data_IF_428081903206
#
_entry.id   IF_428081903206
#
_cell.length_a   1.000
_cell.length_b   1.000
_cell.length_c   1.000
_cell.angle_alpha   90.00
_cell.angle_beta   90.00
_cell.angle_gamma   90.00
#
_symmetry.space_group_name_H-M   'P 1'
#
loop_
_entity.id
_entity.type
_entity.pdbx_description
1 polymer ?
#
# COMPACT_ATOMS: atom_id res chain seq x y z
N UNK A 1 -9.61 -83.63 -15.31
CA UNK A 1 -9.27 -84.06 -16.66
C UNK A 1 -8.06 -82.99 -17.09
N UNK A 2 -6.65 -83.88 -17.68
CA UNK A 2 -6.89 -84.64 -18.65
C UNK A 2 -5.95 -85.63 -18.60
N UNK A 3 -5.51 -87.16 -18.67
CA UNK A 3 -4.43 -87.57 -18.40
C UNK A 3 -3.07 -87.25 -19.62
N UNK A 4 -2.05 -88.24 -19.22
CA UNK A 4 -1.12 -89.24 -19.89
C UNK A 4 -0.32 -89.75 -18.94
N UNK A 5 0.00 -90.30 -18.54
CA UNK A 5 0.30 -92.01 -19.55
C UNK A 5 1.84 -92.16 -18.89
N UNK A 6 1.98 -93.05 -18.11
CA UNK A 6 2.66 -94.39 -17.95
C UNK A 6 3.54 -95.21 -19.64
N UNK A 7 4.17 -95.52 -19.49
CA UNK A 7 4.44 -96.22 -20.26
C UNK A 7 6.36 -97.44 -20.23
N UNK A 8 6.40 -98.10 -19.12
CA UNK A 8 7.27 -99.17 -18.88
C UNK A 8 6.89 -100.15 -19.78
N UNK A 9 7.96 -100.57 -20.76
CA UNK A 9 8.31 -102.23 -21.36
C UNK A 9 9.76 -102.39 -21.22
N UNK A 10 10.46 -103.21 -20.23
CA UNK A 10 9.55 -104.73 -20.38
C UNK A 10 10.52 -105.70 -20.87
N UNK A 11 11.35 -105.97 -20.18
CA UNK A 11 12.46 -106.85 -20.96
C UNK A 11 12.20 -108.35 -21.38
N UNK A 12 12.88 -109.24 -22.70
CA UNK A 12 13.32 -110.27 -22.57
C UNK A 12 14.25 -110.80 -23.88
N UNK A 13 15.25 -111.27 -22.91
CA UNK A 13 16.56 -112.72 -24.11
C UNK A 13 16.17 -113.06 -25.18
N UNK A 14 17.76 -113.23 -25.66
CA UNK A 14 18.13 -114.17 -26.67
C UNK A 14 19.31 -113.83 -27.27
N UNK A 15 20.42 -114.77 -26.94
CA UNK A 15 20.73 -116.21 -27.14
C UNK A 15 21.85 -116.01 -28.23
N UNK A 16 23.04 -116.42 -28.14
CA UNK A 16 24.01 -116.99 -28.96
C UNK A 16 24.88 -116.91 -29.52
N UNK A 17 26.21 -117.10 -29.69
CA UNK A 17 26.76 -117.66 -30.82
C UNK A 17 27.88 -116.45 -31.32
N UNK A 18 29.27 -116.42 -30.89
CA UNK A 18 30.28 -115.84 -31.72
C UNK A 18 30.14 -116.06 -32.98
N UNK A 19 30.68 -115.03 -33.96
CA UNK A 19 31.52 -114.63 -35.08
C UNK A 19 32.90 -113.55 -34.80
N UNK A 20 33.73 -113.80 -35.16
CA UNK A 20 34.75 -112.84 -35.13
C UNK A 20 34.63 -112.06 -36.26
N UNK A 21 35.01 -111.10 -35.82
CA UNK A 21 35.67 -109.59 -36.82
C UNK A 21 36.15 -108.78 -36.10
N UNK A 22 37.59 -108.50 -36.11
CA UNK A 22 38.62 -107.32 -35.54
C UNK A 22 37.82 -106.22 -35.78
N UNK A 23 37.98 -105.33 -35.22
CA UNK A 23 38.08 -103.71 -35.45
C UNK A 23 37.97 -102.88 -33.79
N UNK A 24 39.51 -102.36 -34.14
CA UNK A 24 40.27 -101.28 -32.78
C UNK A 24 39.21 -100.58 -32.07
N UNK A 25 39.25 -100.91 -30.58
CA UNK A 25 38.73 -99.98 -29.63
C UNK A 25 39.67 -99.84 -28.54
N UNK A 26 39.99 -98.29 -27.80
CA UNK A 26 39.25 -97.38 -27.84
C UNK A 26 39.83 -96.34 -27.21
N UNK A 27 40.77 -95.64 -28.41
CA UNK A 27 41.69 -94.58 -27.65
C UNK A 27 41.09 -92.83 -28.07
N UNK A 28 39.79 -92.52 -28.73
CA UNK A 28 39.56 -91.28 -29.90
C UNK A 28 37.80 -90.81 -29.37
N UNK A 29 36.74 -91.84 -28.37
CA UNK A 29 36.45 -91.20 -27.75
C UNK A 29 36.44 -90.95 -26.62
N UNK A 30 36.94 -90.77 -25.35
CA UNK A 30 37.60 -90.59 -24.36
C UNK A 30 37.77 -88.71 -24.35
N UNK A 31 38.75 -88.54 -25.74
CA UNK A 31 39.12 -87.48 -25.37
C UNK A 31 37.98 -86.43 -26.62
N UNK A 32 37.29 -87.37 -27.37
CA UNK A 32 36.06 -86.07 -27.74
C UNK A 32 34.97 -85.53 -26.92
N UNK A 33 34.93 -86.66 -26.20
CA UNK A 33 34.01 -86.71 -24.86
C UNK A 33 34.09 -85.52 -24.02
N UNK A 34 35.66 -85.52 -23.50
CA UNK A 34 36.62 -84.45 -22.75
C UNK A 34 36.13 -83.39 -23.73
N UNK A 35 36.39 -82.95 -25.02
CA UNK A 35 36.68 -81.81 -25.42
C UNK A 35 34.80 -81.16 -25.61
N UNK A 36 34.26 -81.99 -26.04
CA UNK A 36 32.30 -81.97 -25.24
C UNK A 36 31.88 -81.24 -23.86
N UNK A 37 32.65 -82.61 -23.17
CA UNK A 37 32.26 -81.97 -21.92
C UNK A 37 33.13 -80.37 -21.43
N UNK A 38 34.35 -80.14 -21.84
CA UNK A 38 35.16 -78.45 -22.00
C UNK A 38 34.06 -77.35 -22.50
N UNK A 39 33.71 -77.63 -23.52
CA UNK A 39 32.72 -76.71 -23.89
C UNK A 39 31.43 -76.68 -23.73
N UNK A 40 31.02 -77.56 -23.03
CA UNK A 40 29.18 -77.46 -22.49
C UNK A 40 29.66 -76.80 -20.56
N UNK A 41 30.97 -77.50 -20.16
CA UNK A 41 31.25 -76.28 -18.89
C UNK A 41 31.44 -74.76 -19.32
N UNK A 42 31.97 -74.95 -20.55
CA UNK A 42 32.57 -73.36 -20.66
C UNK A 42 31.05 -72.43 -20.67
N UNK A 43 29.71 -73.21 -21.92
CA UNK A 43 28.74 -72.86 -22.18
C UNK A 43 27.91 -72.60 -21.19
N UNK A 44 27.68 -73.56 -19.87
CA UNK A 44 27.13 -73.49 -18.84
C UNK A 44 27.46 -72.44 -18.02
N UNK A 45 29.27 -71.93 -17.86
CA UNK A 45 29.97 -70.73 -17.79
C UNK A 45 29.54 -69.44 -17.90
N UNK A 46 29.25 -69.32 -19.17
CA UNK A 46 28.89 -67.83 -20.25
C UNK A 46 27.56 -67.87 -19.51
N UNK A 47 26.43 -69.18 -20.30
CA UNK A 47 24.99 -68.90 -19.42
C UNK A 47 24.59 -68.85 -18.49
N UNK A 48 25.52 -68.88 -16.83
CA UNK A 48 25.06 -68.66 -16.01
C UNK A 48 25.95 -67.09 -15.34
N UNK A 49 27.17 -66.50 -16.03
CA UNK A 49 27.42 -65.20 -16.23
C UNK A 49 26.45 -64.26 -17.10
N UNK A 50 25.91 -64.68 -18.22
CA UNK A 50 24.66 -63.88 -18.54
C UNK A 50 23.65 -64.17 -17.74
N UNK A 51 23.21 -64.29 -17.34
CA UNK A 51 22.62 -64.88 -15.90
C UNK A 51 22.70 -64.01 -15.23
N UNK A 52 23.55 -63.86 -14.52
CA UNK A 52 23.77 -62.87 -13.22
C UNK A 52 24.19 -61.23 -13.72
N UNK A 53 24.63 -61.05 -14.82
CA UNK A 53 24.57 -59.77 -15.86
C UNK A 53 23.15 -59.58 -16.12
N UNK A 54 22.34 -60.19 -16.52
CA UNK A 54 21.25 -59.41 -16.65
C UNK A 54 20.34 -59.80 -15.61
N UNK A 55 20.30 -60.50 -14.44
CA UNK A 55 19.98 -60.33 -13.24
C UNK A 55 19.83 -59.32 -12.49
N UNK A 56 21.56 -58.77 -12.20
CA UNK A 56 22.22 -57.63 -12.11
C UNK A 56 21.23 -56.08 -12.65
N UNK A 57 21.39 -56.36 -14.16
CA UNK A 57 21.11 -55.50 -15.20
C UNK A 57 19.82 -54.88 -15.07
N UNK A 58 18.57 -56.13 -14.55
CA UNK A 58 17.28 -56.01 -14.22
C UNK A 58 17.04 -55.27 -12.84
N UNK A 59 17.73 -55.28 -11.63
CA UNK A 59 17.91 -54.80 -10.69
C UNK A 59 18.30 -53.59 -10.52
N UNK A 60 19.33 -53.05 -11.19
CA UNK A 60 20.15 -51.56 -11.38
C UNK A 60 19.25 -50.93 -12.01
N UNK A 61 17.95 -51.52 -13.23
CA UNK A 61 17.07 -50.83 -13.54
C UNK A 61 15.74 -50.31 -13.02
N UNK A 62 15.23 -51.49 -12.61
CA UNK A 62 14.42 -51.13 -11.08
C UNK A 62 14.50 -49.91 -10.42
N UNK A 63 15.88 -50.04 -9.64
CA UNK A 63 16.34 -49.05 -8.90
C UNK A 63 16.26 -47.80 -9.33
N UNK A 64 16.90 -47.55 -10.80
CA UNK A 64 16.96 -46.21 -11.45
C UNK A 64 15.46 -45.89 -11.38
N UNK A 65 13.97 -46.97 -12.20
CA UNK A 65 12.82 -46.24 -12.64
C UNK A 65 12.24 -45.77 -11.30
N UNK A 66 12.40 -46.69 -10.38
CA UNK A 66 11.99 -46.25 -8.93
C UNK A 66 12.56 -44.99 -8.56
N UNK A 67 14.17 -44.55 -8.66
CA UNK A 67 14.36 -43.26 -8.41
C UNK A 67 13.49 -41.90 -9.22
N UNK A 68 13.71 -42.56 -10.78
CA UNK A 68 12.71 -41.45 -11.53
C UNK A 68 11.53 -41.24 -11.21
N UNK A 69 11.36 -42.37 -11.01
CA UNK A 69 9.31 -41.91 -10.65
C UNK A 69 9.21 -41.06 -8.98
N UNK A 70 10.04 -41.57 -8.36
CA UNK A 70 10.18 -40.59 -7.12
C UNK A 70 10.20 -39.18 -7.49
N UNK A 71 11.41 -38.88 -8.36
CA UNK A 71 11.56 -37.42 -8.72
C UNK A 71 10.43 -36.90 -9.67
N UNK A 72 10.08 -37.70 -10.59
CA UNK A 72 8.51 -37.44 -11.30
C UNK A 72 7.28 -37.11 -9.91
N UNK A 73 7.79 -37.43 -8.94
CA UNK A 73 6.47 -37.33 -7.97
C UNK A 73 6.63 -35.88 -7.32
N UNK A 74 7.83 -35.93 -6.66
CA UNK A 74 8.70 -34.51 -6.39
C UNK A 74 8.09 -33.45 -7.32
N UNK A 75 8.54 -33.76 -8.40
CA UNK A 75 8.16 -32.69 -9.15
C UNK A 75 6.78 -32.36 -9.78
N UNK A 76 5.90 -33.15 -9.93
CA UNK A 76 4.76 -33.08 -9.78
C UNK A 76 3.75 -32.23 -8.56
N UNK A 77 4.59 -32.72 -7.46
CA UNK A 77 3.64 -31.81 -6.12
C UNK A 77 4.43 -29.90 -5.87
N UNK A 78 5.71 -30.50 -6.28
CA UNK A 78 6.26 -28.53 -6.76
C UNK A 78 5.61 -27.87 -7.81
N UNK A 79 5.09 -28.52 -8.58
CA UNK A 79 4.32 -27.73 -9.68
C UNK A 79 3.26 -27.31 -9.38
N UNK A 80 2.46 -28.39 -8.02
CA UNK A 80 1.26 -28.27 -7.61
C UNK A 80 1.18 -27.06 -6.97
N UNK A 81 2.22 -26.82 -6.15
CA UNK A 81 2.57 -26.11 -5.76
C UNK A 81 2.55 -24.57 -5.64
N UNK A 82 3.71 -24.97 -6.93
CA UNK A 82 4.00 -23.53 -7.19
C UNK A 82 2.89 -22.67 -8.04
N UNK A 83 1.68 -23.86 -8.83
CA UNK A 83 0.08 -23.01 -9.81
C UNK A 83 -0.67 -22.53 -8.44
N UNK A 84 -0.17 -23.10 -7.57
CA UNK A 84 -1.43 -22.89 -6.19
C UNK A 84 -0.44 -21.28 -5.30
N UNK A 85 0.44 -20.94 -5.45
CA UNK A 85 1.52 -19.49 -5.02
C UNK A 85 0.82 -18.79 -6.32
N UNK A 86 1.05 -18.79 -7.15
CA UNK A 86 0.60 -18.13 -8.97
C UNK A 86 -0.90 -17.57 -9.12
N UNK A 87 -1.76 -18.74 -8.21
CA UNK A 87 -3.21 -18.49 -8.23
C UNK A 87 -3.67 -17.24 -6.91
N UNK A 88 -3.10 -17.63 -5.67
CA UNK A 88 -3.38 -16.82 -4.42
C UNK A 88 -2.23 -15.20 -5.11
N UNK A 89 -1.12 -15.03 -5.43
CA UNK A 89 -0.37 -14.41 -6.16
C UNK A 89 -1.61 -13.52 -6.84
N UNK A 90 -2.29 -13.96 -7.85
CA UNK A 90 -2.39 -13.48 -8.73
C UNK A 90 -3.69 -12.86 -8.05
N UNK A 91 -4.91 -13.43 -7.22
CA UNK A 91 -6.07 -12.80 -6.55
C UNK A 91 -5.12 -11.53 -5.58
N UNK A 92 -3.67 -11.87 -4.70
CA UNK A 92 -3.78 -10.70 -4.27
C UNK A 92 -3.35 -9.33 -4.95
N UNK A 93 -2.92 -9.71 -6.41
CA UNK A 93 -2.60 -8.56 -7.21
C UNK A 93 -3.70 -7.72 -7.99
N UNK A 94 -4.69 -8.97 -8.03
CA UNK A 94 -6.42 -7.72 -9.27
C UNK A 94 -6.92 -7.31 -7.66
N UNK A 95 -6.90 -7.76 -6.30
CA UNK A 95 -8.03 -7.26 -4.85
C UNK A 95 -6.88 -5.75 -5.00
N UNK A 96 -4.86 -5.57 -5.26
CA UNK A 96 -4.66 -4.68 -5.14
C UNK A 96 -4.98 -3.49 -6.15
N UNK A 97 -5.41 -4.39 -7.15
CA UNK A 97 -5.79 -3.41 -8.80
C UNK A 97 -6.58 -2.73 -8.05
N UNK A 98 -7.81 -3.20 -7.70
CA UNK A 98 -9.17 -2.89 -7.40
C UNK A 98 -8.65 -1.75 -6.35
N UNK A 99 -8.34 -1.94 -5.42
CA UNK A 99 -8.43 -1.03 -3.76
C UNK A 99 -7.20 0.27 -4.78
N UNK A 100 -5.84 0.10 -5.42
CA UNK A 100 -5.69 0.98 -6.11
C UNK A 100 -6.43 1.92 -6.76
N UNK A 101 -7.59 1.41 -7.88
CA UNK A 101 -8.43 2.22 -8.35
C UNK A 101 -9.53 2.96 -7.68
N UNK A 102 -9.69 1.93 -6.76
CA UNK A 102 -10.90 2.69 -5.51
C UNK A 102 -10.37 4.47 -4.96
N UNK A 103 -8.71 4.25 -4.39
CA UNK A 103 -8.09 5.09 -3.89
C UNK A 103 -7.94 6.58 -5.23
N UNK A 104 -7.75 5.77 -6.19
CA UNK A 104 -7.37 7.00 -7.27
C UNK A 104 -9.20 7.89 -7.02
N UNK A 105 -9.70 7.37 -7.10
CA UNK A 105 -11.40 7.73 -7.43
C UNK A 105 -11.40 8.91 -6.26
N UNK A 106 -11.27 8.12 -5.30
CA UNK A 106 -11.30 8.81 -3.90
C UNK A 106 -10.94 9.80 -3.89
N UNK A 107 -9.15 10.08 -4.00
CA UNK A 107 -8.02 11.27 -4.52
C UNK A 107 -8.70 12.34 -5.11
N UNK A 108 -9.22 12.01 -6.44
CA UNK A 108 -9.61 13.10 -7.25
C UNK A 108 -10.40 13.47 -6.88
N UNK A 109 -11.79 13.22 -5.80
CA UNK A 109 -12.92 13.56 -5.22
C UNK A 109 -12.52 14.90 -4.00
N UNK A 110 -11.35 14.05 -3.94
CA UNK A 110 -10.74 15.24 -2.55
C UNK A 110 -10.11 16.32 -2.86
N UNK A 111 -9.47 15.86 -4.19
CA UNK A 111 -8.64 16.90 -4.64
C UNK A 111 -9.93 18.30 -4.71
N UNK A 112 -11.15 18.00 -5.79
CA UNK A 112 -11.81 18.92 -6.03
C UNK A 112 -12.21 19.41 -5.00
N UNK A 113 -12.71 19.08 -3.82
CA UNK A 113 -12.70 19.14 -2.61
C UNK A 113 -12.62 20.30 -1.92
N UNK A 114 -10.76 19.96 -1.76
CA UNK A 114 -10.27 20.84 -1.58
C UNK A 114 -9.75 22.02 -1.99
N UNK A 115 -9.95 21.90 -3.29
CA UNK A 115 -9.81 23.16 -4.54
C UNK A 115 -11.23 24.32 -4.25
N UNK A 116 -12.26 23.53 -3.73
CA UNK A 116 -13.31 24.51 -3.50
C UNK A 116 -12.93 25.50 -2.25
N UNK A 117 -12.54 24.34 -1.14
CA UNK A 117 -12.20 24.74 0.36
C UNK A 117 -10.65 25.71 -0.02
N UNK A 118 -10.03 25.82 -0.81
CA UNK A 118 -9.11 27.22 -1.10
C UNK A 118 -9.74 27.89 -1.32
N UNK A 119 -10.37 28.17 -2.12
CA UNK A 119 -10.85 29.51 -3.20
C UNK A 119 -11.81 29.83 -2.29
N UNK A 120 -12.69 29.48 -1.06
CA UNK A 120 -13.02 29.45 0.10
C UNK A 120 -12.27 30.36 1.16
N UNK A 121 -11.64 29.86 0.91
CA UNK A 121 -10.22 30.34 2.00
C UNK A 121 -9.94 31.51 2.26
N UNK A 122 -9.50 31.47 0.40
CA UNK A 122 -8.98 33.01 -0.19
C UNK A 122 -10.20 33.88 -0.10
N UNK A 123 -10.93 33.73 -0.78
CA UNK A 123 -12.61 34.54 -0.62
C UNK A 123 -12.15 35.24 0.82
N UNK A 124 -12.67 34.40 1.60
CA UNK A 124 -12.19 34.89 3.25
C UNK A 124 -11.09 35.87 3.87
N UNK A 125 -9.85 35.05 3.40
CA UNK A 125 -8.66 36.34 3.73
C UNK A 125 -8.99 37.75 3.24
N UNK A 126 -9.98 38.30 2.25
CA UNK A 126 -9.91 39.26 1.51
C UNK A 126 -11.08 39.88 2.26
N UNK A 127 -11.41 39.35 3.55
CA UNK A 127 -13.00 40.07 4.44
C UNK A 127 -12.21 39.96 5.73
N UNK A 128 -10.83 39.57 6.09
CA UNK A 128 -10.14 39.20 7.21
C UNK A 128 -9.67 40.78 7.64
N UNK A 129 -9.73 41.34 8.95
CA UNK A 129 -9.13 42.62 9.24
C UNK A 129 -7.69 42.73 9.68
N UNK A 130 -7.39 43.46 9.96
CA UNK A 130 -5.57 43.69 9.28
C UNK A 130 -4.75 42.54 10.41
N UNK A 131 -5.43 42.43 12.13
CA UNK A 131 -4.65 41.95 12.71
C UNK A 131 -4.29 40.46 13.01
N UNK A 132 -5.66 39.91 11.79
CA UNK A 132 -5.72 38.21 11.86
C UNK A 132 -4.89 38.20 10.73
N UNK A 133 -5.33 38.95 9.65
CA UNK A 133 -4.67 38.78 8.36
C UNK A 133 -3.31 38.70 8.44
N UNK A 134 -2.53 39.38 9.04
CA UNK A 134 -1.09 39.57 9.25
C UNK A 134 -0.58 37.94 10.07
N UNK A 135 -1.21 37.70 10.70
CA UNK A 135 -1.15 36.54 11.81
C UNK A 135 -1.12 35.18 10.62
N UNK A 136 -2.30 35.39 9.75
CA UNK A 136 -2.30 33.95 9.26
C UNK A 136 -1.34 34.18 7.85
N UNK A 137 -0.86 35.03 7.64
CA UNK A 137 0.15 35.55 6.32
C UNK A 137 0.99 34.35 5.94
N UNK A 138 1.49 33.62 6.95
CA UNK A 138 2.78 32.79 6.49
C UNK A 138 2.20 31.57 5.92
N UNK A 139 0.99 30.85 6.80
CA UNK A 139 -0.41 30.15 6.43
C UNK A 139 -1.21 30.26 4.92
N UNK A 140 -1.29 31.91 4.97
CA UNK A 140 -2.28 31.74 3.34
C UNK A 140 -1.34 31.73 2.10
N UNK A 141 0.31 32.06 2.36
CA UNK A 141 0.96 32.51 1.13
C UNK A 141 1.51 30.82 0.92
N UNK A 142 1.05 29.76 1.73
CA UNK A 142 1.25 28.34 1.17
C UNK A 142 -0.02 27.67 0.77
N UNK A 143 -0.78 28.79 0.72
CA UNK A 143 -2.00 28.23 -0.30
C UNK A 143 -1.44 28.35 -1.88
N UNK A 144 -1.62 27.23 -2.64
CA UNK A 144 -1.30 27.56 -4.06
C UNK A 144 -2.07 28.48 -4.49
N UNK A 145 -1.31 29.36 -5.66
CA UNK A 145 -2.17 30.58 -6.61
C UNK A 145 -2.96 29.60 -7.48
N UNK A 146 -2.29 28.94 -8.09
CA UNK A 146 -2.75 27.50 -9.16
C UNK A 146 -3.15 26.85 -8.49
N UNK A 147 -4.44 27.02 -8.19
CA UNK A 147 -5.11 25.38 -8.00
C UNK A 147 -5.01 24.21 -8.89
N UNK A 148 -4.83 24.66 -10.35
CA UNK A 148 -4.86 23.15 -11.18
C UNK A 148 -3.26 22.68 -11.14
N UNK A 149 -2.65 22.90 -11.05
CA UNK A 149 -0.95 22.57 -10.81
C UNK A 149 -0.35 22.89 -9.56
N UNK A 150 -1.10 22.36 -8.32
CA UNK A 150 -0.09 22.51 -7.14
C UNK A 150 1.00 21.96 -6.22
N UNK A 151 1.77 22.05 -6.07
CA UNK A 151 2.86 21.65 -5.79
C UNK A 151 3.40 21.00 -4.51
N UNK A 152 2.65 20.92 -3.75
CA UNK A 152 2.25 20.71 -2.79
C UNK A 152 1.04 18.98 -2.60
N UNK A 153 1.07 17.96 -1.64
CA UNK A 153 0.81 17.40 -1.49
C UNK A 153 -1.12 17.58 -1.09
N UNK A 154 -1.86 16.94 -1.45
CA UNK A 154 -3.50 17.01 -0.95
C UNK A 154 -3.79 17.18 0.73
N UNK A 155 -2.83 16.36 1.27
CA UNK A 155 -2.87 16.70 2.42
C UNK A 155 -2.06 17.65 3.49
N UNK A 156 -1.30 18.28 2.77
CA UNK A 156 -0.33 19.51 3.16
C UNK A 156 -0.96 20.99 2.94
N UNK A 157 -1.89 20.91 1.76
CA UNK A 157 -2.43 21.84 1.27
C UNK A 157 -3.95 21.73 2.33
N UNK A 158 -4.44 21.13 2.87
CA UNK A 158 -5.75 20.46 3.45
C UNK A 158 -5.16 21.15 5.04
N UNK A 159 -4.14 20.86 5.60
CA UNK A 159 -3.57 21.36 6.54
C UNK A 159 -3.51 22.98 6.86
N UNK A 160 -3.09 23.20 5.63
CA UNK A 160 -2.92 24.96 5.34
C UNK A 160 -3.94 25.51 5.40
N UNK A 161 -5.31 24.69 4.97
CA UNK A 161 -6.42 25.44 4.85
C UNK A 161 -7.00 25.52 7.13
N UNK A 162 -6.70 24.34 6.96
CA UNK A 162 -7.54 24.26 8.46
C UNK A 162 -6.59 24.83 9.23
N UNK A 163 -5.18 25.23 9.47
CA UNK A 163 -4.59 26.06 9.92
C UNK A 163 -4.95 27.80 10.36
N UNK A 164 -5.05 28.00 8.67
CA UNK A 164 -6.06 29.47 8.27
C UNK A 164 -7.31 29.52 9.15
N UNK A 165 -7.85 28.44 8.89
CA UNK A 165 -9.76 28.33 9.63
C UNK A 165 -9.64 28.27 11.06
N UNK A 166 -8.61 27.58 11.62
CA UNK A 166 -8.51 27.32 13.19
C UNK A 166 -7.99 28.77 14.48
N UNK A 167 -7.04 29.54 13.40
CA UNK A 167 -6.70 30.75 13.55
C UNK A 167 -7.74 31.81 13.10
N UNK A 168 -8.57 31.61 12.42
CA UNK A 168 -9.54 32.76 12.46
C UNK A 168 -10.73 32.44 13.14
N UNK A 169 -11.25 31.02 13.80
CA UNK A 169 -12.07 31.03 14.23
C UNK A 169 -12.03 30.81 16.10
N UNK A 170 -10.26 31.00 16.00
CA UNK A 170 -9.75 31.76 17.20
C UNK A 170 -10.20 33.16 17.87
N UNK A 171 -10.00 33.95 16.64
CA UNK A 171 -9.84 35.23 16.70
C UNK A 171 -11.82 36.06 16.69
N UNK A 172 -11.92 35.25 16.13
CA UNK A 172 -14.00 35.39 15.73
C UNK A 172 -14.34 35.39 17.28
N UNK A 173 -13.66 34.39 18.19
CA UNK A 173 -13.88 33.72 19.32
C UNK A 173 -14.01 34.58 20.52
N UNK A 174 -12.77 35.63 20.36
CA UNK A 174 -12.15 36.18 21.43
C UNK A 174 -12.96 38.14 20.98
N UNK A 175 -12.70 38.74 21.38
CA UNK A 175 -12.58 40.31 21.75
C UNK A 175 -10.81 40.39 22.00
N UNK A 176 -10.54 41.13 20.80
CA UNK A 176 -9.14 41.54 20.65
C UNK A 176 -9.00 43.10 20.61
N UNK A 177 -8.04 43.79 21.80
CA UNK A 177 -7.51 45.33 21.42
C UNK A 177 -6.30 45.02 21.31
N UNK A 178 -6.19 46.07 20.16
CA UNK A 178 -4.59 46.54 19.66
C UNK A 178 -4.63 48.15 19.54
N UNK A 179 -3.41 48.72 19.29
CA UNK A 179 -3.19 49.58 19.01
C UNK A 179 -2.96 49.94 17.38
N UNK A 180 -3.55 50.84 16.45
CA UNK A 180 -3.26 50.97 15.20
C UNK A 180 -3.28 52.66 14.99
N UNK A 181 -1.94 52.32 13.94
CA UNK A 181 -2.16 54.21 12.94
C UNK A 181 -2.92 54.08 12.16
N UNK A 182 -3.85 55.31 12.35
CA UNK A 182 -5.01 55.20 11.09
C UNK A 182 -4.86 56.61 10.72
N UNK A 183 -4.78 56.37 9.00
CA UNK A 183 -5.03 57.89 8.34
C UNK A 183 -6.63 58.60 8.53
N UNK A 184 -6.81 59.52 8.65
CA UNK A 184 -7.66 60.14 8.72
C UNK A 184 -8.43 60.58 7.57
N UNK A 185 -9.69 61.59 7.55
CA UNK A 185 -9.71 61.98 6.17
C UNK A 185 -9.34 62.79 5.60
N UNK A 186 -9.12 63.98 7.39
CA UNK A 186 -8.06 65.06 6.85
C UNK A 186 -6.23 64.56 6.07
N UNK A 187 -6.02 63.41 5.48
CA UNK A 187 -4.97 63.47 5.47
C UNK A 187 -3.73 63.23 6.64
N UNK A 188 -4.28 63.39 7.68
CA UNK A 188 -3.28 62.96 8.90
C UNK A 188 -3.09 61.64 9.55
N UNK A 189 -2.35 61.15 9.81
CA UNK A 189 -2.27 59.98 10.57
C UNK A 189 -2.65 60.43 12.30
N UNK A 190 -3.37 59.10 12.76
CA UNK A 190 -3.74 59.16 14.69
C UNK A 190 -3.37 57.75 14.93
N UNK A 191 -2.75 57.72 16.35
CA UNK A 191 -2.81 56.65 17.01
C UNK A 191 -4.39 56.44 17.59
N UNK A 192 -4.80 55.20 17.45
CA UNK A 192 -5.91 54.72 18.10
C UNK A 192 -6.25 53.54 18.39
N UNK A 193 -6.52 53.03 19.57
CA UNK A 193 -7.02 52.03 20.25
C UNK A 193 -8.03 51.81 19.56
N UNK A 194 -8.40 50.18 18.63
CA UNK A 194 -9.17 49.20 18.14
C UNK A 194 -9.46 48.20 19.10
N UNK A 195 -10.96 47.71 19.70
CA UNK A 195 -11.50 46.82 19.95
C UNK A 195 -12.50 45.90 18.57
N UNK A 196 -11.94 44.58 18.49
CA UNK A 196 -12.19 43.39 17.53
C UNK A 196 -13.14 42.85 18.30
N UNK A 197 -14.68 43.05 18.04
CA UNK A 197 -15.23 41.72 18.16
C UNK A 197 -15.29 40.85 17.16
N UNK A 198 -14.45 39.98 17.25
CA UNK A 198 -14.01 38.85 16.02
C UNK A 198 -13.79 39.24 15.03
N UNK A 199 -14.67 38.58 13.98
CA UNK A 199 -14.34 39.10 12.75
C UNK A 199 -15.34 40.04 11.99
N UNK A 200 -16.42 40.23 12.78
CA UNK A 200 -17.48 40.81 12.29
C UNK A 200 -17.51 42.46 12.42
N UNK A 201 -17.43 42.78 13.76
CA UNK A 201 -17.15 44.31 14.47
C UNK A 201 -16.06 44.73 14.69
N UNK A 202 -15.82 46.39 14.79
CA UNK A 202 -14.55 46.97 15.31
C UNK A 202 -15.35 48.29 16.23
N UNK A 203 -14.18 48.90 16.74
CA UNK A 203 -14.63 50.02 17.45
C UNK A 203 -13.22 50.31 17.46
N UNK A 204 -13.24 52.05 17.19
CA UNK A 204 -12.28 52.75 17.39
C UNK A 204 -12.15 53.80 18.34
N UNK A 205 -10.90 54.25 18.76
CA UNK A 205 -11.25 55.53 19.47
C UNK A 205 -9.36 55.79 19.30
N UNK A 206 -9.16 57.01 19.66
CA UNK A 206 -8.25 57.96 20.03
C UNK A 206 -8.34 58.09 21.38
N UNK A 207 -6.85 58.42 22.38
CA UNK A 207 -6.69 58.29 23.09
C UNK A 207 -7.62 59.62 24.04
N UNK A 208 -7.30 60.94 23.35
CA UNK A 208 -8.03 61.91 23.90
C UNK A 208 -9.99 61.75 23.25
N UNK A 209 -10.39 60.85 22.61
CA UNK A 209 -11.51 60.85 22.00
C UNK A 209 -12.21 61.52 20.97
N UNK A 210 -11.01 62.38 20.44
CA UNK A 210 -11.34 63.23 19.27
C UNK A 210 -11.16 62.07 18.25
N UNK A 211 -11.52 61.46 17.70
CA UNK A 211 -11.64 60.71 16.72
C UNK A 211 -11.97 58.72 17.34
N UNK A 212 -13.21 58.52 16.67
CA UNK A 212 -13.78 57.57 17.06
C UNK A 212 -14.53 56.92 15.51
N UNK A 213 -15.20 55.46 15.67
CA UNK A 213 -15.53 55.31 14.78
C UNK A 213 -16.03 53.71 14.80
N UNK A 214 -16.55 52.99 14.05
CA UNK A 214 -16.74 51.38 13.69
C UNK A 214 -16.31 50.78 12.43
N UNK A 215 -15.60 49.60 12.72
CA UNK A 215 -15.26 48.98 11.78
C UNK A 215 -16.35 47.83 11.05
N UNK A 216 -17.05 47.12 9.89
CA UNK A 216 -17.47 46.27 9.56
C UNK A 216 -16.85 46.02 8.61
N UNK A 217 -16.89 44.27 8.52
CA UNK A 217 -16.25 43.44 7.15
C UNK A 217 -17.51 43.36 6.20
N UNK A 218 -16.57 43.51 4.85
CA UNK A 218 -17.32 44.21 3.83
C UNK A 218 -16.72 43.22 2.40
N UNK A 219 -17.42 42.70 1.17
CA UNK A 219 -16.86 41.81 0.02
C UNK A 219 -15.06 42.16 -0.10
N UNK A 220 -15.33 43.68 -0.52
CA UNK A 220 -13.75 44.11 -0.24
C UNK A 220 -13.22 44.54 0.44
N UNK A 221 -12.97 44.08 1.71
CA UNK A 221 -12.52 44.53 2.65
C UNK A 221 -13.00 45.23 3.79
N UNK A 222 -12.21 45.67 4.92
CA UNK A 222 -12.91 46.18 6.42
C UNK A 222 -13.20 47.32 5.75
N UNK A 223 -14.36 47.91 6.11
CA UNK A 223 -15.22 49.53 5.99
C UNK A 223 -14.81 49.98 6.91
N UNK A 224 -14.72 51.46 7.19
CA UNK A 224 -14.54 52.17 8.65
C UNK A 224 -15.22 53.14 8.38
N UNK A 225 -16.40 53.77 9.65
CA UNK A 225 -17.47 54.70 9.48
C UNK A 225 -16.94 55.81 10.97
N UNK A 226 -16.64 56.73 10.45
CA UNK A 226 -16.50 57.51 11.61
C UNK A 226 -17.62 57.83 12.11
N UNK A 227 -17.85 57.97 13.50
CA UNK A 227 -18.46 58.39 14.65
C UNK A 227 -18.18 58.81 15.81
N UNK A 228 -18.25 60.10 15.99
CA UNK A 228 -17.17 60.82 17.28
C UNK A 228 -18.35 60.79 18.59
N UNK A 229 -19.48 60.29 17.80
CA UNK A 229 -20.26 60.78 19.18
C UNK A 229 -20.17 59.11 20.30
N UNK A 230 -19.56 57.86 19.68
CA UNK A 230 -20.22 57.31 20.55
C UNK A 230 -18.24 57.17 21.22
N UNK A 231 -17.31 57.96 21.31
CA UNK A 231 -15.89 57.99 21.72
C UNK A 231 -15.78 57.37 23.17
N UNK A 232 -16.79 58.33 23.98
CA UNK A 232 -16.68 57.90 25.31
C UNK A 232 -16.99 56.14 25.75
N UNK A 233 -18.52 56.16 24.97
CA UNK A 233 -18.83 54.35 25.30
C UNK A 233 -17.31 53.38 24.54
N UNK A 234 -16.51 53.73 23.49
CA UNK A 234 -15.64 52.49 23.29
C UNK A 234 -14.72 52.76 24.53
N UNK A 235 -13.90 53.98 24.70
CA UNK A 235 -12.96 54.05 25.67
C UNK A 235 -13.44 53.54 26.94
N UNK A 236 -14.42 53.53 27.29
CA UNK A 236 -14.99 52.84 28.82
C UNK A 236 -14.99 51.35 28.45
N UNK A 237 -15.52 51.07 27.29
CA UNK A 237 -14.98 49.47 27.12
C UNK A 237 -13.78 48.91 27.03
N UNK A 238 -13.14 49.89 26.11
CA UNK A 238 -11.19 48.91 26.39
C UNK A 238 -11.40 49.62 27.73
N UNK A 239 -11.46 49.88 28.53
CA UNK A 239 -10.48 50.50 29.95
C UNK A 239 -11.15 49.62 30.72
N UNK A 240 -12.51 48.84 30.67
CA UNK A 240 -12.61 47.63 31.08
C UNK A 240 -12.16 46.38 30.90
N UNK A 241 -12.31 46.19 29.46
CA UNK A 241 -11.28 45.15 29.33
C UNK A 241 -9.75 44.67 29.68
N UNK A 242 -9.54 46.01 29.69
CA UNK A 242 -7.56 46.04 30.04
C UNK A 242 -7.76 46.24 31.76
N UNK A 243 -8.95 45.80 32.20
CA UNK A 243 -9.38 45.94 33.38
C UNK A 243 -8.71 46.94 34.36
N UNK A 244 -8.64 48.48 33.55
CA UNK A 244 -8.53 49.94 34.57
C UNK A 244 -9.70 50.39 34.99
N UNK A 245 -10.82 50.05 34.48
CA UNK A 245 -12.19 50.43 34.92
C UNK A 245 -13.00 49.00 35.15
N UNK A 246 -13.59 49.14 36.54
CA UNK A 246 -14.95 48.12 37.03
C UNK A 246 -15.81 47.42 36.06
N UNK A 247 -16.09 46.31 35.68
CA UNK A 247 -16.66 45.50 35.24
C UNK A 247 -18.57 46.86 34.84
N UNK A 248 -19.09 47.10 33.81
CA UNK A 248 -20.33 47.61 33.81
C UNK A 248 -20.55 47.48 32.08
N UNK A 249 -22.04 47.78 31.77
CA UNK A 249 -22.39 48.04 30.60
C UNK A 249 -22.50 49.30 29.93
N UNK A 250 -22.15 48.62 28.42
CA UNK A 250 -21.52 49.45 27.76
C UNK A 250 -22.55 49.53 26.65
N UNK A 251 -23.17 50.47 26.21
CA UNK A 251 -23.79 50.28 24.69
C UNK A 251 -23.33 50.58 23.82
N UNK A 252 -23.13 49.93 22.61
CA UNK A 252 -22.01 50.33 21.06
C UNK A 252 -22.92 49.61 20.46
N UNK A 253 -22.83 50.45 19.51
CA UNK A 253 -23.88 50.06 18.16
C UNK A 253 -23.54 48.99 17.18
N UNK A 254 -24.45 48.25 16.67
CA UNK A 254 -23.98 46.69 16.31
C UNK A 254 -24.71 46.83 14.93
N UNK A 255 -24.16 46.64 13.85
CA UNK A 255 -25.07 46.57 12.36
C UNK A 255 -25.07 45.49 12.07
N UNK A 256 -26.02 44.39 11.90
CA UNK A 256 -25.68 43.00 11.37
C UNK A 256 -26.52 42.97 10.02
N UNK A 257 -25.39 42.58 9.13
CA UNK A 257 -25.75 42.55 7.84
C UNK A 257 -26.04 41.22 7.21
#
# INVERSE_FOLDING_TARGET
MRKRKLLIVGCSLFGAALLCNAAETDAGDVDSVRAALEKWVESRKVISQEQREWALGQEMLNERIELVQQEIDSLKEKISDAEKSISEADKKRDGLVEENEELKKASVVLGETIMTLEQTAVKLLGKLPDPIRERVMPLSQRIPEDVKEPKLSLAERFQNIIGVLNEVNKFSREITVTSEVRSLPDGSSAEVTVMYLGIGQAYYASADGTFSGTGTSSSDGWIWAEDNSIAADILQAIAILKNEQIASFVQLPVEVK
#
